data_IF_206030071635
#
_entry.id   IF_206030071635
#
_cell.length_a   1.000
_cell.length_b   1.000
_cell.length_c   1.000
_cell.angle_alpha   90.00
_cell.angle_beta   90.00
_cell.angle_gamma   90.00
#
_symmetry.space_group_name_H-M   'P 1'
#
loop_
_entity.id
_entity.type
_entity.pdbx_description
1 polymer ?
#
# COMPACT_ATOMS: atom_id res chain seq x y z
N UNK A 1 -13.20 56.08 5.32
CA UNK A 1 -12.08 57.18 5.95
C UNK A 1 -11.56 57.62 5.00
N UNK A 2 -11.12 57.56 3.78
CA UNK A 2 -10.53 58.24 2.75
C UNK A 2 -11.96 59.13 2.67
N UNK A 3 -12.65 58.80 2.15
CA UNK A 3 -14.13 59.81 1.85
C UNK A 3 -14.23 61.03 3.27
N UNK A 4 -13.81 60.95 4.84
CA UNK A 4 -13.92 61.43 5.55
C UNK A 4 -13.01 62.36 5.70
N UNK A 5 -11.58 61.89 6.01
CA UNK A 5 -10.48 62.36 5.59
C UNK A 5 -10.24 63.30 4.27
N UNK A 6 -11.01 63.39 3.23
CA UNK A 6 -10.86 64.31 2.31
C UNK A 6 -12.30 65.16 1.72
N UNK A 7 -12.99 64.99 2.94
CA UNK A 7 -14.37 65.72 2.94
C UNK A 7 -14.79 65.08 1.40
N UNK A 8 -15.06 64.40 0.40
CA UNK A 8 -16.05 63.73 -0.16
C UNK A 8 -17.13 63.17 -0.28
N UNK A 9 -17.78 63.87 -1.05
CA UNK A 9 -19.01 63.34 -0.87
C UNK A 9 -19.61 62.07 -1.54
N UNK A 10 -18.56 61.14 -2.24
CA UNK A 10 -18.59 59.96 -2.63
C UNK A 10 -17.40 59.19 -2.74
N UNK A 11 -17.45 58.25 -3.14
CA UNK A 11 -16.60 57.41 -2.99
C UNK A 11 -16.12 55.83 -3.76
N UNK A 12 -15.47 55.51 -4.16
CA UNK A 12 -15.41 54.14 -4.41
C UNK A 12 -14.00 53.36 -4.74
N UNK A 13 -13.81 52.08 -4.43
CA UNK A 13 -12.58 51.61 -4.02
C UNK A 13 -12.88 50.34 -5.19
N UNK A 14 -12.19 50.05 -6.33
CA UNK A 14 -12.18 49.08 -7.48
C UNK A 14 -10.69 47.92 -7.28
N UNK A 15 -11.15 46.88 -7.51
CA UNK A 15 -10.28 46.30 -7.59
C UNK A 15 -9.99 45.50 -9.28
N UNK A 16 -8.76 44.93 -9.23
CA UNK A 16 -8.47 44.19 -10.66
C UNK A 16 -8.37 43.26 -10.46
N UNK A 17 -9.36 42.21 -11.31
CA UNK A 17 -8.89 40.81 -11.40
C UNK A 17 -8.18 40.36 -12.50
N UNK A 18 -7.49 39.50 -12.28
CA UNK A 18 -6.27 39.24 -13.60
C UNK A 18 -6.61 39.04 -14.57
N UNK A 19 -8.03 38.19 -14.71
CA UNK A 19 -8.60 37.84 -16.02
C UNK A 19 -9.09 38.72 -16.64
N UNK A 20 -10.25 39.25 -15.95
CA UNK A 20 -11.27 40.40 -16.52
C UNK A 20 -10.92 41.99 -16.75
N UNK A 21 -11.25 42.20 -17.86
CA UNK A 21 -11.00 44.01 -17.99
C UNK A 21 -11.48 44.77 -17.69
N UNK A 22 -12.82 44.56 -16.87
CA UNK A 22 -13.80 45.21 -15.99
C UNK A 22 -13.21 45.13 -14.00
N UNK A 23 -13.42 46.25 -13.71
CA UNK A 23 -12.75 46.66 -12.79
C UNK A 23 -14.22 46.03 -11.69
N UNK A 24 -14.10 45.63 -10.12
CA UNK A 24 -14.87 45.31 -9.50
C UNK A 24 -14.96 46.15 -7.89
N UNK A 25 -16.13 46.29 -8.25
CA UNK A 25 -16.39 47.74 -7.01
C UNK A 25 -16.47 46.92 -5.58
N UNK A 26 -15.31 47.27 -5.06
CA UNK A 26 -15.11 46.27 -3.59
C UNK A 26 -15.47 46.94 -2.49
N UNK A 27 -15.87 47.65 -2.54
CA UNK A 27 -16.04 49.37 -1.24
C UNK A 27 -16.72 50.25 -2.10
N UNK A 28 -17.57 50.78 -1.52
CA UNK A 28 -18.64 52.26 -2.01
C UNK A 28 -19.08 52.82 -0.78
N UNK A 29 -19.05 54.39 -1.26
CA UNK A 29 -19.53 55.11 -0.18
C UNK A 29 -20.46 56.15 -0.83
N UNK A 30 -21.81 56.40 -0.96
CA UNK A 30 -23.22 57.07 -1.21
C UNK A 30 -22.91 57.00 -2.79
N UNK A 31 -23.37 55.50 -3.34
CA UNK A 31 -23.60 55.00 -4.94
C UNK A 31 -24.24 54.20 -4.85
N UNK A 32 -24.90 54.28 -5.96
CA UNK A 32 -26.06 52.97 -6.38
C UNK A 32 -24.98 52.18 -6.84
N UNK A 33 -25.32 50.76 -6.58
CA UNK A 33 -24.24 49.29 -7.12
C UNK A 33 -24.86 49.37 -8.48
N UNK A 34 -25.76 49.94 -9.09
CA UNK A 34 -25.62 49.96 -10.99
C UNK A 34 -24.79 50.52 -11.83
N UNK A 35 -24.18 52.19 -11.05
CA UNK A 35 -23.29 52.67 -11.55
C UNK A 35 -22.07 52.59 -12.01
N UNK A 36 -21.57 51.10 -10.95
CA UNK A 36 -20.38 50.79 -11.19
C UNK A 36 -19.50 49.53 -11.65
N UNK A 37 -19.74 49.48 -12.59
CA UNK A 37 -19.01 48.65 -13.75
C UNK A 37 -17.91 49.47 -14.56
N UNK A 38 -17.23 49.68 -14.39
CA UNK A 38 -15.79 50.22 -15.16
C UNK A 38 -14.98 49.20 -15.99
N UNK A 39 -14.39 49.75 -16.78
CA UNK A 39 -13.73 49.01 -18.12
C UNK A 39 -12.27 49.98 -17.31
N UNK A 40 -11.65 49.00 -17.31
CA UNK A 40 -9.84 49.31 -17.12
C UNK A 40 -9.36 49.81 -18.16
N UNK A 41 -9.98 49.95 -19.61
CA UNK A 41 -9.68 50.37 -20.97
C UNK A 41 -9.81 51.76 -20.58
N UNK A 42 -10.52 52.51 -19.77
CA UNK A 42 -10.69 53.58 -19.80
C UNK A 42 -9.41 54.67 -19.66
N UNK A 43 -9.28 55.88 -20.52
CA UNK A 43 -8.34 56.79 -20.53
C UNK A 43 -7.54 57.02 -19.33
N UNK A 44 -8.21 57.68 -18.54
CA UNK A 44 -7.84 58.01 -17.07
C UNK A 44 -7.01 56.93 -16.50
N UNK A 45 -7.17 55.44 -16.53
CA UNK A 45 -6.56 54.27 -15.90
C UNK A 45 -5.68 53.79 -16.77
N UNK A 46 -5.63 54.22 -17.92
CA UNK A 46 -4.24 54.16 -18.81
C UNK A 46 -3.09 55.08 -18.79
N UNK A 47 -3.38 56.35 -18.27
CA UNK A 47 -2.57 57.54 -17.73
C UNK A 47 -2.17 56.94 -16.75
N UNK A 48 -2.56 56.40 -15.29
CA UNK A 48 -2.30 56.60 -13.82
C UNK A 48 -1.75 55.11 -13.93
N UNK A 49 -1.57 54.43 -15.10
CA UNK A 49 -1.05 52.82 -15.27
C UNK A 49 0.22 53.62 -15.87
N UNK A 50 0.78 54.42 -17.17
CA UNK A 50 1.81 54.69 -17.75
C UNK A 50 2.59 55.99 -16.66
N UNK A 51 2.07 56.37 -15.84
CA UNK A 51 2.83 57.55 -15.30
C UNK A 51 2.96 56.57 -13.63
N UNK A 52 2.44 55.80 -13.11
CA UNK A 52 2.42 55.29 -12.18
C UNK A 52 1.72 56.14 -11.02
N UNK A 53 1.48 57.90 -11.33
CA UNK A 53 1.07 58.37 -10.21
C UNK A 53 -0.93 58.60 -10.56
N UNK A 54 -1.83 59.16 -9.18
CA UNK A 54 -2.97 59.46 -9.71
C UNK A 54 -3.11 60.35 -10.29
N UNK A 55 -4.26 60.88 -10.26
CA UNK A 55 -5.28 62.19 -11.51
C UNK A 55 -5.97 62.82 -10.65
N UNK A 56 -6.02 64.03 -10.58
CA UNK A 56 -7.34 65.02 -10.92
C UNK A 56 -8.05 65.08 -11.92
N UNK A 57 -9.18 65.05 -11.78
CA UNK A 57 -10.02 65.17 -12.91
C UNK A 57 -11.29 66.70 -12.66
N UNK A 58 -10.78 68.06 -13.33
CA UNK A 58 -11.72 68.66 -13.33
C UNK A 58 -12.33 69.10 -14.51
N UNK A 59 -14.04 69.67 -14.16
CA UNK A 59 -14.67 70.12 -15.20
C UNK A 59 -14.36 70.84 -16.39
N UNK A 60 -12.39 70.94 -16.63
CA UNK A 60 -12.14 71.05 -17.88
C UNK A 60 -11.13 70.11 -18.39
N UNK A 61 -11.36 69.32 -17.78
CA UNK A 61 -10.74 68.10 -18.17
C UNK A 61 -11.47 66.53 -19.14
N UNK A 62 -12.80 67.42 -19.02
CA UNK A 62 -13.93 66.48 -20.05
C UNK A 62 -13.63 65.04 -20.11
N UNK A 63 -12.81 64.44 -19.32
CA UNK A 63 -12.76 62.75 -19.03
C UNK A 63 -14.33 62.13 -19.49
N UNK A 64 -13.56 60.36 -19.70
CA UNK A 64 -14.84 59.54 -20.22
C UNK A 64 -15.48 59.49 -19.16
N UNK A 65 -14.60 59.02 -17.90
CA UNK A 65 -14.80 59.01 -16.40
C UNK A 65 -15.58 59.50 -15.67
N UNK A 66 -15.59 61.15 -15.69
CA UNK A 66 -16.69 62.02 -15.34
C UNK A 66 -17.93 61.71 -16.19
N UNK A 67 -17.60 61.53 -17.20
CA UNK A 67 -19.46 61.39 -17.86
C UNK A 67 -19.75 60.20 -17.46
N UNK A 68 -19.33 58.94 -17.89
CA UNK A 68 -19.83 57.79 -16.79
C UNK A 68 -20.40 57.98 -15.50
N UNK A 69 -19.94 58.53 -14.53
CA UNK A 69 -19.73 58.75 -13.27
C UNK A 69 -20.95 59.62 -13.15
N UNK A 70 -21.17 61.00 -14.19
CA UNK A 70 -21.95 62.07 -13.72
C UNK A 70 -21.55 62.59 -13.19
N UNK A 71 -20.01 63.03 -12.90
CA UNK A 71 -19.54 63.87 -11.61
C UNK A 71 -18.42 64.53 -12.24
N UNK A 72 -18.28 65.84 -11.73
CA UNK A 72 -17.35 67.02 -12.63
C UNK A 72 -16.43 66.87 -11.67
N UNK A 73 -16.08 66.64 -10.88
CA UNK A 73 -14.58 66.95 -9.58
C UNK A 73 -14.43 65.53 -9.16
N UNK A 74 -13.35 64.69 -9.60
CA UNK A 74 -12.75 63.39 -8.91
C UNK A 74 -11.46 63.32 -8.73
N UNK A 75 -10.84 63.12 -7.92
CA UNK A 75 -9.64 62.08 -7.67
C UNK A 75 -9.56 60.70 -7.55
N UNK A 76 -8.71 60.44 -8.38
CA UNK A 76 -8.14 58.76 -8.73
C UNK A 76 -7.30 58.35 -8.60
N UNK A 77 -6.93 57.77 -7.39
CA UNK A 77 -5.08 57.14 -7.25
C UNK A 77 -5.47 55.72 -7.44
N UNK A 78 -3.94 55.42 -7.84
CA UNK A 78 -3.61 53.51 -7.96
C UNK A 78 -3.35 52.92 -6.51
N UNK A 79 -4.40 51.97 -6.10
CA UNK A 79 -4.19 50.92 -4.99
C UNK A 79 -2.64 50.27 -5.36
N UNK A 80 -1.41 50.53 -5.22
CA UNK A 80 -0.41 50.12 -5.52
C UNK A 80 0.84 49.28 -4.79
N UNK A 81 1.00 47.91 -4.42
CA UNK A 81 2.16 47.50 -3.75
C UNK A 81 2.97 46.76 -4.61
N UNK A 82 4.55 46.87 -4.19
CA UNK A 82 5.37 46.46 -5.04
C UNK A 82 5.30 46.23 -6.50
N UNK A 83 5.13 47.60 -6.62
CA UNK A 83 5.06 47.93 -8.77
C UNK A 83 3.97 47.24 -9.17
N UNK A 84 2.81 47.02 -8.39
CA UNK A 84 1.74 45.87 -8.79
C UNK A 84 0.39 46.96 -8.44
N UNK A 85 -0.49 47.53 -9.64
CA UNK A 85 -1.37 48.19 -9.29
C UNK A 85 -2.21 46.99 -9.12
N UNK A 86 -3.05 47.02 -7.73
CA UNK A 86 -4.14 46.23 -7.43
C UNK A 86 -5.77 46.57 -8.06
N UNK A 87 -5.99 48.20 -7.96
CA UNK A 87 -6.84 48.65 -8.26
C UNK A 87 -6.92 50.38 -8.10
N UNK A 88 -7.73 50.97 -7.82
CA UNK A 88 -8.11 52.08 -8.08
C UNK A 88 -9.15 52.48 -7.11
N UNK A 89 -8.87 53.78 -6.21
CA UNK A 89 -10.07 54.33 -5.85
C UNK A 89 -10.50 55.86 -6.27
N UNK A 90 -11.73 56.00 -6.21
CA UNK A 90 -12.18 57.02 -6.86
C UNK A 90 -13.35 57.89 -5.86
N UNK A 91 -12.75 59.28 -5.61
CA UNK A 91 -13.46 60.19 -4.29
C UNK A 91 -14.01 61.14 -5.87
N UNK A 92 -15.11 61.88 -5.31
CA UNK A 92 -15.74 62.66 -6.12
C UNK A 92 -16.49 63.73 -5.29
N UNK A 93 -16.47 64.94 -5.64
CA UNK A 93 -16.71 66.35 -4.68
C UNK A 93 -16.26 66.85 -3.60
N UNK A 94 -15.46 67.57 -3.59
CA UNK A 94 -14.75 67.71 -2.05
C UNK A 94 -15.62 68.87 -1.61
N UNK A 95 -16.45 68.37 -0.33
CA UNK A 95 -17.11 69.41 0.04
C UNK A 95 -16.32 70.35 1.73
N UNK A 96 -17.03 71.85 1.20
CA UNK A 96 -16.02 72.56 2.03
C UNK A 96 -17.82 73.23 2.42
N UNK A 97 -17.19 74.41 3.27
CA UNK A 97 -18.15 75.33 3.78
C UNK A 97 -18.50 76.27 2.86
N UNK A 98 -17.79 76.44 1.76
CA UNK A 98 -18.39 76.93 0.55
C UNK A 98 -18.87 76.26 -0.65
N UNK A 99 -19.10 75.08 -0.77
CA UNK A 99 -19.64 74.21 -1.43
C UNK A 99 -18.95 73.23 -2.06
N UNK A 100 -19.38 72.63 -3.27
CA UNK A 100 -18.52 71.90 -3.97
C UNK A 100 -17.14 72.02 -4.50
N UNK A 101 -15.86 71.84 -3.79
CA UNK A 101 -14.51 72.26 -4.35
C UNK A 101 -13.88 71.33 -5.03
N UNK A 102 -12.74 71.75 -6.14
CA UNK A 102 -11.87 71.01 -6.63
C UNK A 102 -10.44 69.99 -5.66
N UNK A 103 -10.62 69.16 -5.90
CA UNK A 103 -9.51 68.56 -5.30
C UNK A 103 -7.79 69.20 -6.26
N UNK A 104 -6.62 69.30 -4.83
CA UNK A 104 -5.84 69.82 -5.40
C UNK A 104 -4.91 68.72 -5.11
N UNK A 105 -3.64 69.10 -5.99
CA UNK A 105 -2.11 68.07 -5.57
C UNK A 105 -1.96 67.48 -3.45
N UNK A 106 -2.27 68.52 -2.82
CA UNK A 106 -2.36 67.40 -1.27
C UNK A 106 -3.40 66.44 -1.37
N UNK A 107 -4.65 67.12 -1.47
CA UNK A 107 -5.48 65.48 -1.98
C UNK A 107 -5.48 64.50 -2.78
N UNK A 108 -4.57 64.91 -3.51
CA UNK A 108 -3.87 63.75 -4.31
C UNK A 108 -2.66 62.95 -3.39
N UNK A 109 -1.77 63.64 -3.31
CA UNK A 109 -0.79 62.89 -2.67
C UNK A 109 -1.36 62.16 -0.68
N UNK A 110 -2.25 63.05 -0.36
CA UNK A 110 -3.22 62.57 0.71
C UNK A 110 -3.53 60.79 0.38
N UNK A 111 -4.39 60.76 -0.84
CA UNK A 111 -5.27 59.92 -1.16
C UNK A 111 -4.00 58.51 -1.63
N UNK A 112 -3.07 58.72 -2.09
CA UNK A 112 -2.05 58.14 -2.74
C UNK A 112 -1.27 57.49 -1.42
N UNK A 113 -1.25 58.11 -0.77
CA UNK A 113 -0.92 57.38 0.37
C UNK A 113 -1.88 56.78 1.15
N UNK A 114 -2.86 57.21 1.43
CA UNK A 114 -3.95 55.73 1.91
C UNK A 114 -4.14 54.74 0.78
N UNK A 115 -4.27 55.17 -0.05
CA UNK A 115 -4.19 53.92 -1.21
C UNK A 115 -3.05 52.98 -1.04
N UNK A 116 -1.90 53.51 -1.19
CA UNK A 116 -0.51 53.12 -1.14
C UNK A 116 -0.41 51.76 0.20
N UNK A 117 -0.58 52.56 1.67
CA UNK A 117 -1.14 51.53 2.63
C UNK A 117 -2.14 50.62 2.45
N UNK A 118 -3.65 51.27 1.94
CA UNK A 118 -4.62 49.94 1.88
C UNK A 118 -3.98 48.69 1.07
N UNK A 119 -2.94 49.10 0.01
CA UNK A 119 -2.49 47.77 -0.92
C UNK A 119 -2.02 47.11 -0.58
N UNK A 120 -0.71 47.32 0.01
CA UNK A 120 -0.23 46.81 0.93
C UNK A 120 -0.34 45.97 1.80
N UNK A 121 -1.50 46.09 3.36
CA UNK A 121 -2.49 45.62 3.92
C UNK A 121 -3.62 44.37 3.07
N UNK A 122 -3.90 44.99 2.00
CA UNK A 122 -4.93 43.34 1.30
C UNK A 122 -3.50 42.82 0.49
N UNK A 123 -2.51 43.20 -0.08
CA UNK A 123 -1.72 41.95 -0.30
C UNK A 123 -1.01 41.35 1.04
N UNK A 124 -0.92 41.81 1.90
CA UNK A 124 -0.16 40.50 3.31
C UNK A 124 -1.49 39.99 3.34
N UNK A 125 -3.10 40.30 3.81
CA UNK A 125 -3.73 39.41 3.94
C UNK A 125 -4.23 38.66 2.79
N UNK A 126 -3.78 38.61 1.61
CA UNK A 126 -4.24 38.16 0.53
C UNK A 126 -2.82 36.71 0.84
N UNK A 127 -1.65 36.91 1.20
CA UNK A 127 -0.36 36.09 1.48
C UNK A 127 -0.73 35.04 2.49
N UNK A 128 -1.09 35.87 3.87
CA UNK A 128 -1.17 35.40 5.03
C UNK A 128 -2.88 33.74 4.74
N UNK A 129 -3.87 34.62 3.54
CA UNK A 129 -4.50 33.42 3.40
C UNK A 129 -4.13 32.45 2.69
N UNK A 130 -3.33 32.86 1.55
CA UNK A 130 -2.63 31.77 0.63
C UNK A 130 -1.85 30.46 1.77
N UNK A 131 -0.62 31.08 2.56
CA UNK A 131 -0.30 30.48 2.95
C UNK A 131 -1.22 29.54 4.04
N UNK A 132 -2.24 29.58 4.83
CA UNK A 132 -3.26 29.10 5.50
C UNK A 132 -4.14 28.56 4.83
N UNK A 133 -4.32 28.67 3.53
CA UNK A 133 -4.71 27.47 3.00
C UNK A 133 -4.25 26.39 2.12
N UNK A 134 -2.85 26.51 1.53
CA UNK A 134 -1.65 25.73 1.59
C UNK A 134 -1.37 24.96 2.51
N UNK A 135 -1.41 25.65 4.18
CA UNK A 135 -1.43 24.58 4.87
C UNK A 135 -2.38 23.62 5.08
N UNK A 136 -3.54 24.21 5.21
CA UNK A 136 -4.82 23.48 5.57
C UNK A 136 -5.37 22.35 4.14
N UNK A 137 -4.50 22.37 2.88
CA UNK A 137 -4.67 21.70 2.09
C UNK A 137 -3.76 20.74 2.40
N UNK A 138 -2.42 20.82 2.73
CA UNK A 138 -1.93 19.62 3.09
C UNK A 138 -1.83 18.84 4.15
N UNK A 139 -2.90 19.65 5.08
CA UNK A 139 -3.00 18.78 6.52
C UNK A 139 -4.11 18.13 6.42
N UNK A 140 -4.79 18.30 5.34
CA UNK A 140 -5.94 17.57 5.09
C UNK A 140 -5.56 15.97 3.59
N UNK A 141 -4.63 16.28 3.14
CA UNK A 141 -3.91 15.11 2.44
C UNK A 141 -3.38 14.11 3.49
N UNK A 142 -3.05 14.56 3.92
CA UNK A 142 -1.77 13.75 4.99
C UNK A 142 -2.54 12.92 6.14
N UNK A 143 -4.17 13.80 6.02
CA UNK A 143 -5.03 13.13 7.30
C UNK A 143 -5.64 12.54 6.11
N UNK A 144 -5.81 12.16 5.09
CA UNK A 144 -6.77 11.82 4.19
C UNK A 144 -5.96 10.31 3.73
N UNK A 145 -4.88 9.94 3.75
CA UNK A 145 -3.72 9.11 3.65
C UNK A 145 -3.77 7.80 4.66
N UNK A 146 -3.91 7.03 4.15
CA UNK A 146 -4.00 5.47 5.43
C UNK A 146 -2.57 5.12 5.98
N UNK A 147 -2.13 5.90 4.60
CA UNK A 147 0.04 5.34 5.28
C UNK A 147 0.08 6.63 6.40
N UNK A 148 0.33 5.59 7.76
CA UNK A 148 1.41 6.56 8.39
C UNK A 148 2.45 7.37 8.16
N UNK A 149 2.67 8.59 8.00
CA UNK A 149 4.06 9.38 7.66
C UNK A 149 4.40 10.09 9.36
N UNK A 150 5.94 10.08 8.83
CA UNK A 150 6.81 10.19 10.61
C UNK A 150 7.26 11.16 9.86
N UNK A 151 8.09 12.51 10.63
CA UNK A 151 9.23 13.17 9.91
C UNK A 151 9.91 13.31 10.72
N UNK A 152 11.42 13.36 10.54
CA UNK A 152 12.05 13.41 11.90
C UNK A 152 13.18 14.64 11.26
N UNK A 153 13.68 15.71 12.06
CA UNK A 153 14.50 16.33 12.17
C UNK A 153 15.74 15.47 11.88
N UNK A 154 16.58 16.42 11.57
CA UNK A 154 18.21 16.46 11.28
C UNK A 154 19.17 15.53 12.34
N UNK A 155 18.58 15.71 13.26
CA UNK A 155 19.49 14.94 15.01
C UNK A 155 18.30 13.82 15.39
N UNK A 156 17.45 13.56 14.39
CA UNK A 156 16.47 12.34 15.06
C UNK A 156 15.12 12.23 15.65
N UNK A 157 15.38 13.18 15.88
CA UNK A 157 14.12 13.48 16.85
C UNK A 157 12.76 13.71 16.21
N UNK A 158 11.53 13.36 16.09
CA UNK A 158 10.36 13.14 15.83
C UNK A 158 10.01 14.82 15.64
N UNK A 159 9.46 15.44 14.46
CA UNK A 159 8.72 16.83 14.41
C UNK A 159 7.47 16.66 13.95
N UNK A 160 6.70 15.71 13.45
CA UNK A 160 5.37 15.39 13.07
C UNK A 160 5.33 14.11 12.59
N UNK A 161 3.88 13.87 12.73
CA UNK A 161 3.39 12.48 12.38
C UNK A 161 2.10 12.75 11.73
N UNK A 162 1.44 12.18 11.00
CA UNK A 162 0.04 11.76 10.41
C UNK A 162 -1.17 11.66 11.72
N UNK A 163 -2.41 11.44 11.40
CA UNK A 163 -3.48 10.72 12.00
C UNK A 163 -3.20 9.15 12.12
N UNK A 164 -2.80 8.79 10.87
CA UNK A 164 -2.65 7.21 10.45
C UNK A 164 -1.61 6.80 11.07
N UNK A 165 -0.79 7.75 11.64
CA UNK A 165 1.04 7.34 11.84
C UNK A 165 0.25 7.25 13.24
N UNK A 166 -0.21 8.17 14.04
CA UNK A 166 -1.05 7.85 15.39
C UNK A 166 -1.78 6.55 15.39
N UNK A 167 -2.22 6.20 14.68
CA UNK A 167 -3.32 5.16 14.42
C UNK A 167 -2.43 3.10 14.51
N UNK A 168 -1.90 3.52 13.44
CA UNK A 168 -0.53 2.33 13.49
C UNK A 168 0.12 1.98 14.44
N UNK A 169 0.64 3.24 15.27
CA UNK A 169 1.52 3.66 16.36
C UNK A 169 0.78 3.05 17.44
N UNK A 170 -0.32 3.25 17.74
CA UNK A 170 -1.31 3.22 18.99
C UNK A 170 -0.66 3.95 20.00
N UNK A 171 -0.66 5.28 20.04
CA UNK A 171 -0.08 6.93 20.60
C UNK A 171 -0.51 7.57 19.89
N UNK A 172 -0.83 8.17 21.26
CA UNK A 172 -1.27 9.89 20.78
C UNK A 172 -0.24 10.81 20.55
N UNK A 173 -0.52 11.84 19.62
CA UNK A 173 1.01 12.43 19.07
C UNK A 173 1.61 13.37 20.08
N UNK A 174 1.13 13.59 20.85
CA UNK A 174 2.03 14.18 21.93
C UNK A 174 2.87 13.26 22.83
N UNK A 175 2.69 11.91 22.80
CA UNK A 175 3.56 10.90 23.15
C UNK A 175 4.97 10.58 22.24
N UNK A 176 4.93 10.90 21.25
CA UNK A 176 5.80 10.56 19.73
C UNK A 176 6.57 11.52 19.97
N UNK A 177 5.56 13.17 19.37
CA UNK A 177 6.66 14.15 19.00
C UNK A 177 7.44 15.11 20.07
N UNK A 178 9.09 15.26 19.65
CA UNK A 178 9.77 15.63 20.39
C UNK A 178 11.09 14.45 21.34
N UNK A 179 10.38 13.08 21.17
CA UNK A 179 11.29 11.81 20.99
C UNK A 179 12.33 11.58 19.83
N UNK A 180 13.16 10.90 20.39
CA UNK A 180 13.98 10.67 19.31
C UNK A 180 13.47 8.98 18.99
N UNK A 181 13.78 8.90 17.71
CA UNK A 181 13.16 7.84 16.99
C UNK A 181 13.83 6.53 17.31
N UNK A 182 15.17 6.79 17.97
CA UNK A 182 15.68 5.47 18.83
C UNK A 182 15.02 4.21 19.98
N UNK A 183 14.07 5.82 20.44
CA UNK A 183 13.42 5.35 21.76
C UNK A 183 12.35 5.29 21.40
N UNK A 184 11.53 5.50 20.34
CA UNK A 184 10.48 5.25 19.86
C UNK A 184 10.33 3.47 19.35
N UNK A 185 11.17 3.15 18.93
CA UNK A 185 11.64 1.84 18.27
C UNK A 185 12.55 1.15 19.09
N UNK A 186 12.78 1.43 20.15
CA UNK A 186 13.79 0.64 21.07
C UNK A 186 13.55 -0.89 21.24
N UNK A 187 12.71 -1.55 20.68
CA UNK A 187 12.38 -3.13 20.67
C UNK A 187 12.48 -3.72 19.43
N UNK A 188 12.46 -2.84 18.55
CA UNK A 188 12.14 -3.64 17.30
C UNK A 188 13.52 -2.92 15.95
N UNK A 189 14.92 -3.96 16.60
CA UNK A 189 16.50 -3.87 16.00
C UNK A 189 16.65 -3.82 14.31
N UNK A 190 15.52 -4.47 13.61
CA UNK A 190 15.12 -4.06 12.59
C UNK A 190 14.34 -2.86 12.41
N UNK A 191 13.43 -2.43 12.36
CA UNK A 191 13.15 -0.91 12.22
C UNK A 191 14.58 0.13 12.43
N UNK A 192 14.94 0.03 13.47
CA UNK A 192 16.11 0.99 13.62
C UNK A 192 17.40 0.58 12.82
N UNK A 193 17.88 -0.15 12.16
CA UNK A 193 18.74 -0.86 11.30
C UNK A 193 18.48 -0.03 9.58
N UNK A 194 16.99 -0.37 9.65
CA UNK A 194 16.81 0.20 8.37
C UNK A 194 16.46 1.90 8.65
N UNK A 195 16.48 2.69 9.85
CA UNK A 195 16.30 3.77 9.49
C UNK A 195 17.61 4.37 9.85
N UNK A 196 18.85 3.86 10.16
CA UNK A 196 20.02 4.08 10.60
C UNK A 196 20.62 3.88 9.07
N UNK A 197 20.29 2.87 8.46
CA UNK A 197 21.09 3.08 7.15
C UNK A 197 20.94 3.84 6.04
N UNK A 198 19.07 4.41 6.02
CA UNK A 198 18.93 4.84 5.44
C UNK A 198 19.45 6.40 6.02
N UNK A 199 19.33 6.85 6.83
CA UNK A 199 20.28 7.89 6.95
C UNK A 199 22.12 8.43 6.92
N UNK A 200 22.83 6.84 6.76
CA UNK A 200 23.90 6.95 7.01
C UNK A 200 24.39 7.12 5.23
N UNK A 201 23.62 6.31 4.52
CA UNK A 201 24.09 5.82 3.14
C UNK A 201 23.15 7.29 2.48
N UNK A 202 22.04 8.10 3.06
CA UNK A 202 21.30 8.77 2.13
C UNK A 202 20.57 8.84 1.20
N UNK A 203 20.16 7.90 1.65
CA UNK A 203 18.76 6.62 0.35
C UNK A 203 17.77 6.10 0.60
N UNK A 204 16.92 6.49 -0.18
CA UNK A 204 15.64 5.48 0.20
C UNK A 204 15.99 3.95 0.68
N UNK A 205 15.37 3.57 2.02
CA UNK A 205 15.27 2.15 2.37
C UNK A 205 14.19 1.71 2.17
N UNK A 206 13.58 0.60 2.07
CA UNK A 206 12.09 0.07 2.40
C UNK A 206 12.21 -1.53 2.37
N UNK A 207 11.83 -1.56 3.60
CA UNK A 207 11.49 -3.36 4.35
C UNK A 207 9.78 -3.75 4.08
N UNK A 208 9.72 -4.73 3.87
CA UNK A 208 8.21 -5.24 3.87
C UNK A 208 8.19 -6.54 5.00
N UNK A 209 6.50 -6.62 5.28
CA UNK A 209 6.26 -7.31 6.50
C UNK A 209 6.90 -7.48 7.69
N UNK A 210 7.31 -6.27 8.18
CA UNK A 210 7.86 -6.19 9.45
C UNK A 210 6.92 -6.37 10.58
N UNK A 211 7.18 -7.22 11.85
CA UNK A 211 6.72 -7.62 12.69
C UNK A 211 7.06 -6.29 13.41
N UNK A 212 5.86 -5.04 13.93
CA UNK A 212 5.97 -4.32 14.87
C UNK A 212 4.91 -4.32 16.08
N UNK A 213 5.62 -4.38 17.16
CA UNK A 213 4.72 -4.96 18.87
C UNK A 213 4.36 -3.50 19.37
N UNK A 214 3.33 -2.94 18.91
CA UNK A 214 2.75 -2.14 19.53
C UNK A 214 2.63 -2.41 21.40
N UNK A 215 1.87 -1.60 22.55
CA UNK A 215 1.58 -1.75 23.61
C UNK A 215 0.28 -2.76 23.75
N UNK A 216 0.01 -3.39 22.55
CA UNK A 216 -1.48 -4.08 22.97
C UNK A 216 -1.51 -5.23 21.65
N UNK A 217 -1.08 -5.48 20.58
CA UNK A 217 -1.01 -6.20 19.62
C UNK A 217 0.51 -6.55 18.81
N UNK A 218 0.43 -7.24 18.11
CA UNK A 218 1.34 -7.80 17.13
C UNK A 218 0.89 -6.96 15.55
N UNK A 219 1.54 -6.26 14.91
CA UNK A 219 1.25 -5.38 13.76
C UNK A 219 1.84 -5.51 12.88
N UNK A 220 1.76 -6.38 11.70
CA UNK A 220 2.63 -6.41 10.24
C UNK A 220 2.62 -5.09 9.64
N UNK A 221 3.63 -4.41 9.22
CA UNK A 221 4.04 -3.59 8.66
C UNK A 221 4.98 -3.54 7.15
N UNK A 222 4.80 -2.91 6.48
CA UNK A 222 5.61 -2.36 5.09
C UNK A 222 6.15 -1.17 5.43
N UNK A 223 7.51 -0.64 5.63
CA UNK A 223 7.87 0.42 6.14
C UNK A 223 8.99 1.03 5.09
N UNK A 224 8.85 2.56 4.77
CA UNK A 224 10.40 3.10 3.96
C UNK A 224 10.50 4.32 4.47
N UNK A 225 11.91 4.74 4.84
CA UNK A 225 12.43 5.66 5.19
C UNK A 225 13.25 6.28 4.05
N UNK A 226 12.90 7.36 3.92
CA UNK A 226 13.52 8.54 2.62
C UNK A 226 14.16 9.76 3.51
N UNK A 227 15.15 10.09 2.91
CA UNK A 227 15.83 11.58 3.18
C UNK A 227 14.96 12.84 2.87
N UNK A 228 14.79 13.66 3.65
CA UNK A 228 13.82 15.00 3.17
C UNK A 228 15.23 15.81 3.26
N UNK A 229 15.42 16.52 1.78
CA UNK A 229 15.60 17.49 1.20
C UNK A 229 15.41 18.73 1.27
N UNK A 230 16.19 19.67 1.30
CA UNK A 230 15.93 21.42 1.49
C UNK A 230 15.68 21.20 -0.62
N UNK A 231 15.44 22.47 -1.00
CA UNK A 231 15.71 22.68 -2.42
C UNK A 231 16.81 22.87 -2.86
N UNK A 232 18.28 22.98 -2.16
CA UNK A 232 19.42 23.26 -2.56
C UNK A 232 19.81 21.71 -2.21
N UNK A 233 19.26 20.48 -1.87
CA UNK A 233 19.77 19.17 -1.66
C UNK A 233 20.74 18.78 -0.64
N UNK A 234 20.37 19.44 0.72
CA UNK A 234 20.76 19.38 1.89
C UNK A 234 19.80 18.62 2.75
N UNK A 235 20.04 17.72 3.32
CA UNK A 235 19.01 16.54 4.21
C UNK A 235 18.92 16.96 5.17
N UNK A 236 17.61 17.39 5.14
CA UNK A 236 16.92 18.27 6.73
C UNK A 236 16.11 17.52 7.74
N UNK A 237 16.46 15.89 7.55
CA UNK A 237 16.28 15.06 8.20
C UNK A 237 15.71 13.53 7.58
N UNK A 238 14.71 12.97 8.07
CA UNK A 238 14.40 11.01 7.61
C UNK A 238 12.80 11.79 7.31
N UNK A 239 11.89 10.51 6.21
CA UNK A 239 10.30 10.90 6.26
C UNK A 239 10.23 9.18 6.36
N UNK A 240 9.71 9.02 7.54
CA UNK A 240 9.19 7.67 7.90
C UNK A 240 7.75 7.00 7.24
N UNK A 241 7.60 6.43 6.55
CA UNK A 241 6.45 5.84 5.73
C UNK A 241 5.98 4.53 6.31
N UNK A 242 4.70 4.41 7.12
CA UNK A 242 4.21 2.72 7.43
C UNK A 242 2.88 2.73 6.98
N UNK A 243 3.04 1.27 6.47
CA UNK A 243 1.77 0.74 5.93
C UNK A 243 1.07 -0.52 6.69
N UNK A 244 -0.13 -0.23 7.52
CA UNK A 244 -0.70 -1.64 7.84
C UNK A 244 -1.02 -2.26 6.87
N UNK A 245 -0.55 -3.47 7.32
CA UNK A 245 -0.67 -4.82 6.30
C UNK A 245 -1.14 -5.67 7.41
N UNK A 246 -1.49 -5.51 8.34
CA UNK A 246 -2.16 -6.77 8.84
C UNK A 246 -2.91 -7.23 9.01
N UNK A 247 -3.80 -7.03 8.47
CA UNK A 247 -5.01 -7.96 7.61
C UNK A 247 -4.85 -8.36 6.49
N UNK A 248 -4.22 -8.14 6.18
CA UNK A 248 -3.56 -8.87 4.84
C UNK A 248 -2.51 -9.98 4.81
N UNK A 249 -1.95 -9.55 5.54
CA UNK A 249 -0.93 -10.38 6.20
C UNK A 249 -1.45 -11.50 6.95
N UNK A 250 -2.49 -11.56 7.42
CA UNK A 250 -3.26 -12.72 8.35
C UNK A 250 -4.06 -13.55 7.64
N UNK A 251 -4.41 -12.45 6.59
CA UNK A 251 -5.54 -13.74 5.20
C UNK A 251 -4.82 -14.38 4.41
N UNK A 252 -3.17 -13.74 4.36
CA UNK A 252 -2.45 -14.28 3.43
C UNK A 252 -1.82 -15.66 4.27
N UNK A 253 -1.37 -15.10 6.01
CA UNK A 253 -1.20 -16.45 6.51
C UNK A 253 -2.29 -17.80 6.93
N UNK A 254 -3.53 -17.39 6.68
CA UNK A 254 -4.29 -18.00 7.00
C UNK A 254 -4.33 -18.88 5.86
N UNK A 255 -4.45 -18.32 4.37
CA UNK A 255 -4.74 -18.99 3.04
C UNK A 255 -3.44 -19.99 3.20
N UNK A 256 -2.01 -19.61 3.45
CA UNK A 256 -1.14 -20.51 3.65
C UNK A 256 -1.12 -21.91 4.31
N UNK A 257 -1.99 -21.89 5.49
CA UNK A 257 -2.86 -23.18 5.51
C UNK A 257 -3.68 -23.98 5.13
N UNK A 258 -4.49 -23.74 4.23
CA UNK A 258 -5.21 -23.89 3.21
C UNK A 258 -4.51 -24.77 2.03
N UNK A 259 -3.46 -23.81 1.44
CA UNK A 259 -2.61 -24.20 0.63
C UNK A 259 -1.13 -23.96 0.63
N UNK A 260 -0.72 -25.10 0.17
CA UNK A 260 0.78 -25.59 -0.03
C UNK A 260 1.58 -23.91 -0.14
N UNK A 261 2.83 -23.43 0.66
CA UNK A 261 3.40 -22.61 0.13
C UNK A 261 3.88 -22.40 -1.05
N UNK A 262 4.65 -23.41 -1.48
CA UNK A 262 4.45 -22.90 -2.79
C UNK A 262 3.84 -22.90 -3.68
N UNK A 263 2.52 -22.77 -3.71
CA UNK A 263 1.36 -23.10 -4.45
C UNK A 263 1.08 -21.27 -4.50
N UNK A 264 1.17 -20.80 -2.88
CA UNK A 264 0.69 -19.65 -2.71
C UNK A 264 1.71 -18.58 -3.08
N UNK A 265 2.99 -18.74 -2.77
CA UNK A 265 4.04 -18.42 -3.58
C UNK A 265 4.22 -17.91 -5.08
N UNK A 266 3.92 -18.56 -5.86
CA UNK A 266 3.85 -18.90 -7.57
C UNK A 266 1.99 -18.18 -7.62
N UNK A 267 1.55 -18.23 -7.03
CA UNK A 267 0.14 -18.19 -7.47
C UNK A 267 -0.18 -16.05 -7.00
N UNK A 268 0.90 -15.43 -6.03
CA UNK A 268 1.05 -14.38 -5.69
C UNK A 268 2.27 -13.81 -6.90
N UNK A 269 2.84 -14.55 -7.36
CA UNK A 269 3.93 -13.57 -8.15
C UNK A 269 3.27 -13.00 -9.60
N UNK A 270 2.40 -14.03 -10.02
CA UNK A 270 2.07 -13.55 -11.53
C UNK A 270 0.40 -14.12 -11.66
N UNK A 271 -0.26 -12.85 -11.74
CA UNK A 271 -1.78 -12.91 -11.91
C UNK A 271 -2.50 -13.50 -13.36
N UNK A 272 -1.63 -13.70 -14.23
CA UNK A 272 -1.53 -15.08 -15.47
C UNK A 272 -1.81 -16.34 -14.51
N UNK A 273 -0.84 -16.56 -13.97
CA UNK A 273 -1.63 -18.19 -13.15
C UNK A 273 -2.37 -18.37 -12.52
N UNK A 274 -3.15 -17.30 -11.96
CA UNK A 274 -4.78 -17.64 -11.89
C UNK A 274 -5.61 -17.30 -12.52
N UNK A 275 -5.55 -17.59 -13.31
CA UNK A 275 -6.41 -18.26 -14.97
C UNK A 275 -6.64 -20.17 -14.80
N UNK A 276 -7.69 -20.16 -15.03
CA UNK A 276 -7.97 -21.74 -15.27
C UNK A 276 -7.06 -22.08 -16.73
N UNK A 277 -6.47 -23.37 -16.62
CA UNK A 277 -5.85 -23.86 -17.54
C UNK A 277 -5.06 -25.19 -16.51
N UNK A 278 -4.17 -25.60 -17.34
CA UNK A 278 -2.84 -26.43 -17.21
C UNK A 278 -2.12 -26.84 -17.87
N UNK A 279 -0.50 -27.06 -17.71
CA UNK A 279 0.56 -27.48 -18.64
C UNK A 279 1.02 -28.96 -18.46
N UNK A 280 1.67 -29.65 -19.46
CA UNK A 280 1.84 -30.99 -19.46
C UNK A 280 3.03 -30.77 -18.47
N UNK A 281 3.62 -31.57 -17.43
CA UNK A 281 4.62 -31.21 -16.92
C UNK A 281 5.18 -33.23 -16.84
N UNK A 282 6.27 -33.40 -16.28
CA UNK A 282 6.70 -34.88 -15.78
C UNK A 282 6.99 -34.58 -14.07
N UNK A 283 6.04 -34.68 -13.70
CA UNK A 283 6.21 -34.86 -12.18
C UNK A 283 6.49 -36.71 -11.22
N UNK A 284 6.84 -36.53 -10.09
CA UNK A 284 6.59 -37.54 -8.95
C UNK A 284 5.72 -37.50 -8.05
N UNK A 285 4.58 -38.55 -8.07
CA UNK A 285 3.77 -38.57 -7.46
C UNK A 285 4.00 -39.33 -6.19
N UNK A 286 3.52 -39.07 -4.91
CA UNK A 286 3.69 -39.90 -3.72
C UNK A 286 2.23 -40.14 -3.24
N UNK A 287 1.87 -41.21 -2.82
CA UNK A 287 0.79 -41.38 -1.96
C UNK A 287 1.12 -42.38 -0.58
N UNK A 288 0.21 -41.78 0.47
CA UNK A 288 0.27 -42.60 1.76
C UNK A 288 -0.77 -42.96 2.37
N UNK A 289 -1.19 -43.89 2.77
CA UNK A 289 -2.76 -44.09 3.18
C UNK A 289 -2.07 -45.07 4.45
N UNK A 290 -3.08 -45.11 5.56
CA UNK A 290 -3.00 -45.86 6.72
C UNK A 290 -3.34 -46.97 6.58
N UNK A 291 -2.60 -47.76 7.20
CA UNK A 291 -3.55 -49.27 7.09
C UNK A 291 -4.47 -49.86 8.42
N UNK A 292 -5.60 -49.93 7.54
CA UNK A 292 -6.75 -50.57 8.72
C UNK A 292 -7.26 -49.47 9.45
N UNK A 293 -7.10 -47.76 9.02
CA UNK A 293 -7.67 -46.78 9.73
C UNK A 293 -9.16 -47.23 9.66
N UNK A 294 -9.99 -47.50 8.50
CA UNK A 294 -11.53 -47.39 8.79
C UNK A 294 -11.76 -48.30 10.19
N UNK A 295 -11.21 -49.72 10.22
CA UNK A 295 -11.41 -50.89 11.19
C UNK A 295 -10.96 -50.01 12.29
N UNK A 296 -10.12 -49.40 12.63
CA UNK A 296 -9.83 -48.27 13.56
C UNK A 296 -10.88 -47.14 14.25
N UNK A 297 -11.19 -46.38 12.92
CA UNK A 297 -11.86 -45.03 13.58
C UNK A 297 -13.19 -45.77 13.77
N UNK A 298 -13.85 -46.66 13.14
CA UNK A 298 -15.17 -46.80 14.24
C UNK A 298 -15.38 -47.63 15.29
N UNK A 299 -13.94 -47.75 15.85
CA UNK A 299 -14.22 -48.05 17.12
C UNK A 299 -13.22 -46.90 18.09
N UNK A 300 -12.95 -45.79 17.70
CA UNK A 300 -12.98 -44.57 17.94
C UNK A 300 -13.77 -43.77 18.41
N UNK A 301 -13.95 -42.85 19.28
CA UNK A 301 -14.71 -41.57 19.28
C UNK A 301 -14.45 -40.54 18.38
N UNK A 302 -15.47 -39.39 17.54
CA UNK A 302 -14.61 -38.94 16.59
C UNK A 302 -13.70 -38.03 17.26
N UNK A 303 -13.57 -37.12 18.31
CA UNK A 303 -12.30 -36.31 18.64
C UNK A 303 -11.26 -37.16 18.52
N UNK A 304 -10.99 -38.29 18.67
CA UNK A 304 -9.81 -39.18 18.63
C UNK A 304 -9.75 -39.53 17.31
N UNK A 305 -10.28 -39.79 16.61
CA UNK A 305 -10.17 -39.89 15.11
C UNK A 305 -9.17 -38.85 14.36
N UNK A 306 -9.78 -37.34 14.90
CA UNK A 306 -9.11 -35.97 14.26
C UNK A 306 -7.83 -36.02 15.11
N UNK A 307 -7.67 -36.05 16.29
CA UNK A 307 -6.66 -35.88 17.10
C UNK A 307 -5.77 -36.73 16.39
N UNK A 308 -5.84 -38.01 16.64
CA UNK A 308 -4.70 -39.24 15.78
C UNK A 308 -4.68 -38.80 14.22
N UNK A 309 -5.23 -38.67 13.73
CA UNK A 309 -5.23 -37.91 11.76
C UNK A 309 -4.14 -36.65 12.12
N UNK A 310 -4.49 -35.65 12.87
CA UNK A 310 -3.99 -34.77 13.12
C UNK A 310 -2.02 -34.38 13.69
N UNK A 311 -2.07 -35.63 14.32
CA UNK A 311 -0.88 -36.12 14.62
C UNK A 311 -0.03 -36.97 14.01
N UNK A 312 -0.46 -37.47 13.26
CA UNK A 312 0.01 -38.34 12.31
C UNK A 312 0.38 -37.58 10.74
N UNK A 313 -0.45 -36.66 10.30
CA UNK A 313 -0.42 -35.59 9.43
C UNK A 313 0.82 -34.51 9.56
N UNK A 314 0.81 -33.69 11.20
CA UNK A 314 2.00 -32.76 11.46
C UNK A 314 3.08 -33.66 11.15
N UNK A 315 3.21 -34.65 11.58
CA UNK A 315 4.88 -35.24 11.49
C UNK A 315 5.10 -35.21 10.00
N UNK A 316 3.90 -36.03 9.43
CA UNK A 316 4.41 -36.20 7.81
C UNK A 316 4.72 -35.00 6.50
N UNK A 317 3.88 -34.02 7.01
CA UNK A 317 3.59 -33.20 6.26
C UNK A 317 4.78 -32.32 6.56
N UNK A 318 5.57 -31.79 7.82
CA UNK A 318 6.89 -31.10 7.89
C UNK A 318 7.82 -32.13 7.28
N UNK A 319 7.73 -33.63 7.19
CA UNK A 319 8.51 -33.84 6.35
C UNK A 319 8.46 -33.58 4.60
N UNK A 320 7.52 -33.42 4.61
CA UNK A 320 7.21 -33.46 2.64
C UNK A 320 8.07 -31.92 2.94
N UNK A 321 7.41 -30.40 3.86
CA UNK A 321 7.88 -29.27 3.24
C UNK A 321 9.33 -29.43 3.45
N UNK A 322 9.97 -30.32 4.30
CA UNK A 322 11.89 -30.52 4.59
C UNK A 322 12.42 -30.92 3.28
N UNK A 323 11.67 -31.42 2.37
CA UNK A 323 12.27 -31.89 1.08
C UNK A 323 11.46 -31.02 0.13
N UNK A 324 10.99 -29.91 0.14
CA UNK A 324 10.43 -29.40 -0.63
C UNK A 324 9.43 -29.64 -1.94
N UNK A 325 8.22 -30.82 -1.34
CA UNK A 325 7.46 -31.80 -1.49
C UNK A 325 6.10 -30.41 -1.62
N UNK A 326 5.57 -30.98 -2.76
CA UNK A 326 4.14 -30.00 -2.56
C UNK A 326 2.90 -31.01 -1.95
N UNK A 327 2.26 -30.79 -1.17
CA UNK A 327 0.76 -31.29 -0.59
C UNK A 327 -0.01 -30.34 -1.48
N UNK A 328 -0.49 -32.02 -2.37
CA UNK A 328 -1.94 -31.77 -3.15
C UNK A 328 -2.87 -31.83 -2.37
N UNK A 329 -3.20 -32.84 -1.90
CA UNK A 329 -4.88 -32.79 -0.96
C UNK A 329 -4.37 -34.13 0.00
N UNK A 330 -5.24 -34.01 0.90
CA UNK A 330 -5.56 -35.06 2.21
C UNK A 330 -6.58 -35.66 1.57
N UNK A 331 -6.62 -36.59 1.50
CA UNK A 331 -8.37 -37.77 1.06
C UNK A 331 -8.29 -38.38 2.26
N UNK A 332 -9.53 -38.17 3.54
CA UNK A 332 -9.39 -39.58 4.43
C UNK A 332 -8.46 -38.95 5.33
N UNK A 333 -7.84 -39.85 5.13
CA UNK A 333 -6.27 -40.71 5.98
C UNK A 333 -4.90 -40.99 4.84
N UNK A 334 -5.05 -40.82 3.38
CA UNK A 334 -4.44 -40.65 2.82
C UNK A 334 -3.69 -39.00 2.57
N UNK A 335 -2.79 -38.79 2.09
CA UNK A 335 -1.74 -37.72 1.74
C UNK A 335 -1.58 -37.54 0.19
N UNK A 336 -1.55 -37.36 -0.30
CA UNK A 336 -1.18 -36.66 -2.13
C UNK A 336 0.05 -35.89 -2.24
N UNK A 337 1.15 -36.00 -2.67
CA UNK A 337 2.36 -35.67 -2.76
C UNK A 337 2.99 -35.24 -4.22
N UNK A 338 3.35 -34.32 -4.52
CA UNK A 338 3.73 -33.57 -5.89
C UNK A 338 5.14 -33.24 -5.67
N UNK A 339 5.93 -33.90 -6.50
CA UNK A 339 7.47 -32.98 -6.44
C UNK A 339 7.75 -32.89 -8.19
N UNK A 340 8.21 -31.64 -8.28
CA UNK A 340 8.03 -31.15 -9.62
C UNK A 340 6.91 -30.64 -10.35
N UNK A 341 5.90 -30.03 -9.38
CA UNK A 341 4.47 -28.82 -9.71
C UNK A 341 4.88 -28.37 -8.28
N UNK A 342 4.44 -27.31 -8.24
CA UNK A 342 4.24 -26.34 -9.11
C UNK A 342 6.13 -25.88 -10.32
N UNK A 343 6.98 -26.39 -9.04
CA UNK A 343 8.40 -25.98 -9.19
C UNK A 343 9.29 -27.24 -9.30
N UNK A 344 9.39 -27.02 -10.73
CA UNK A 344 10.48 -28.83 -10.97
C UNK A 344 11.98 -28.44 -10.66
N UNK A 345 12.36 -29.21 -10.20
CA UNK A 345 13.90 -29.56 -10.00
C UNK A 345 14.57 -31.15 -10.74
N UNK A 346 15.93 -31.27 -10.80
CA UNK A 346 16.44 -32.63 -11.20
C UNK A 346 16.09 -33.57 -10.54
N UNK A 347 16.35 -33.14 -9.47
CA UNK A 347 15.96 -34.06 -8.15
C UNK A 347 14.63 -34.72 -7.46
N UNK A 348 13.69 -34.17 -7.99
CA UNK A 348 12.40 -34.49 -7.68
C UNK A 348 12.27 -35.84 -7.13
N UNK A 349 12.73 -36.93 -8.29
CA UNK A 349 12.09 -38.09 -8.02
C UNK A 349 12.87 -38.67 -6.78
N UNK A 350 13.84 -38.37 -6.44
CA UNK A 350 14.97 -38.87 -5.33
C UNK A 350 14.50 -37.99 -4.17
N UNK A 351 14.06 -37.26 -4.18
CA UNK A 351 12.89 -36.30 -3.33
C UNK A 351 11.79 -36.77 -2.40
N UNK A 352 11.39 -37.36 -3.34
CA UNK A 352 10.40 -38.46 -2.96
C UNK A 352 10.06 -39.28 -2.48
N UNK A 353 11.41 -40.09 -2.75
CA UNK A 353 11.82 -41.25 -2.31
C UNK A 353 12.50 -41.21 -0.65
N UNK A 354 13.42 -39.89 -1.09
CA UNK A 354 14.06 -39.84 0.61
C UNK A 354 12.65 -39.73 1.56
N UNK A 355 11.59 -38.66 1.12
CA UNK A 355 10.61 -38.10 1.85
C UNK A 355 9.91 -39.88 2.66
N UNK A 356 9.77 -40.43 1.82
CA UNK A 356 9.07 -41.52 2.08
C UNK A 356 9.70 -42.50 2.72
N UNK A 357 11.03 -42.76 2.40
CA UNK A 357 12.00 -43.34 3.43
C UNK A 357 11.93 -42.64 4.89
N UNK A 358 12.18 -41.55 5.01
CA UNK A 358 12.28 -40.77 6.36
C UNK A 358 11.06 -40.54 7.11
N UNK A 359 9.74 -40.65 6.55
CA UNK A 359 8.50 -40.79 6.96
C UNK A 359 8.21 -42.04 7.82
N UNK A 360 8.56 -43.53 7.02
CA UNK A 360 8.81 -44.57 7.28
C UNK A 360 9.60 -44.42 8.79
N UNK A 361 10.49 -44.35 8.92
CA UNK A 361 11.57 -44.40 10.52
C UNK A 361 10.75 -43.06 11.24
N UNK A 362 10.41 -42.20 11.03
CA UNK A 362 9.45 -40.93 11.62
C UNK A 362 8.27 -41.97 12.56
N UNK A 363 7.56 -42.75 11.57
CA UNK A 363 6.47 -43.22 12.37
C UNK A 363 7.04 -44.31 13.30
N UNK A 364 8.07 -45.17 13.63
CA UNK A 364 9.08 -45.52 14.29
C UNK A 364 8.91 -45.30 16.08
N UNK A 365 9.21 -43.83 15.18
CA UNK A 365 9.85 -43.25 16.70
C UNK A 365 7.77 -42.25 17.31
N UNK A 366 7.51 -41.94 16.57
CA UNK A 366 5.65 -41.58 16.91
C UNK A 366 4.90 -42.79 17.50
N UNK A 367 5.37 -44.21 17.09
CA UNK A 367 4.44 -45.41 17.49
C UNK A 367 5.58 -45.63 19.23
N UNK A 368 6.50 -45.24 19.36
CA UNK A 368 7.17 -45.46 20.41
C UNK A 368 6.27 -44.85 21.74
N UNK A 369 5.97 -43.32 21.33
CA UNK A 369 5.72 -42.47 21.91
C UNK A 369 4.44 -43.19 22.21
N UNK A 370 3.34 -43.52 21.16
CA UNK A 370 1.91 -44.14 21.48
C UNK A 370 1.76 -45.21 22.28
N UNK A 371 3.27 -46.12 22.29
CA UNK A 371 3.08 -47.04 22.76
C UNK A 371 2.75 -46.63 24.56
N UNK A 372 3.91 -45.52 24.83
CA UNK A 372 3.71 -45.19 26.39
C UNK A 372 2.37 -44.77 26.85
N UNK A 373 1.97 -43.83 25.47
CA UNK A 373 0.12 -43.37 26.08
C UNK A 373 -0.87 -45.12 26.12
N UNK A 374 -0.30 -46.42 25.85
CA UNK A 374 -0.89 -46.87 25.35
C UNK A 374 -2.01 -47.05 24.52
N UNK A 375 -1.64 -46.27 23.48
CA UNK A 375 -2.64 -46.07 22.02
C UNK A 375 -2.13 -46.66 21.26
N UNK A 376 -3.27 -47.59 19.85
CA UNK A 376 -2.55 -48.49 19.11
C UNK A 376 -1.60 -47.71 17.92
N UNK A 377 -0.86 -48.78 17.73
CA UNK A 377 0.47 -48.13 16.50
C UNK A 377 -0.32 -47.94 15.08
N UNK A 378 -0.09 -46.97 14.78
CA UNK A 378 0.08 -46.35 13.42
C UNK A 378 1.06 -46.77 12.14
N UNK A 379 0.74 -47.70 11.33
CA UNK A 379 1.16 -47.98 10.04
C UNK A 379 0.73 -47.33 8.76
N UNK A 380 1.44 -47.29 8.00
CA UNK A 380 0.86 -46.93 6.54
C UNK A 380 2.02 -47.23 5.60
N UNK A 381 1.18 -47.48 3.99
CA UNK A 381 1.42 -47.81 3.10
C UNK A 381 1.97 -46.58 1.78
N UNK A 382 3.41 -46.66 1.25
CA UNK A 382 3.76 -45.62 0.23
C UNK A 382 3.37 -46.46 -1.16
N UNK A 383 2.98 -45.48 -2.11
CA UNK A 383 3.17 -45.72 -3.50
C UNK A 383 3.99 -44.62 -4.21
N UNK A 384 4.77 -44.25 -5.21
CA UNK A 384 5.50 -44.07 -5.67
C UNK A 384 5.65 -43.93 -7.37
N UNK A 385 4.80 -42.85 -8.22
CA UNK A 385 5.12 -42.98 -9.54
C UNK A 385 5.82 -41.96 -9.99
N UNK A 386 6.42 -41.96 -11.40
CA UNK A 386 6.81 -40.67 -11.87
C UNK A 386 6.14 -41.05 -13.13
N UNK A 387 5.60 -39.82 -13.77
CA UNK A 387 5.33 -40.11 -15.09
C UNK A 387 4.39 -38.42 -15.50
N UNK A 388 3.91 -38.02 -17.19
CA UNK A 388 3.16 -37.09 -17.19
C UNK A 388 2.20 -36.85 -16.89
N UNK A 389 1.44 -36.05 -16.60
CA UNK A 389 0.68 -35.18 -16.05
C UNK A 389 0.54 -34.20 -16.22
N UNK A 390 -1.25 -33.63 -16.35
CA UNK A 390 -1.49 -32.10 -16.70
C UNK A 390 -1.35 -31.43 -15.38
N UNK A 391 -1.17 -30.27 -14.93
CA UNK A 391 -0.59 -29.33 -13.65
C UNK A 391 -0.86 -27.86 -13.98
N UNK A 392 -1.97 -27.49 -12.85
CA UNK A 392 -2.28 -26.33 -13.05
C UNK A 392 -3.84 -26.14 -12.48
N UNK A 393 -4.29 -25.20 -12.51
CA UNK A 393 -5.67 -24.72 -11.83
C UNK A 393 -6.75 -24.96 -12.73
N UNK A 394 -7.35 -26.19 -11.94
CA UNK A 394 -8.23 -27.07 -12.02
C UNK A 394 -9.90 -26.87 -11.60
N UNK A 395 -11.02 -26.89 -12.51
CA UNK A 395 -12.19 -26.10 -11.84
C UNK A 395 -12.88 -25.32 -12.18
N UNK A 396 -13.67 -24.62 -12.07
CA UNK A 396 -14.88 -23.46 -12.20
C UNK A 396 -14.06 -22.27 -12.04
N UNK A 397 -14.78 -21.17 -12.38
CA UNK A 397 -14.12 -19.34 -11.88
C UNK A 397 -14.54 -19.19 -10.54
N UNK A 398 -15.19 -20.19 -10.07
CA UNK A 398 -15.65 -19.42 -8.35
C UNK A 398 -14.67 -20.75 -7.90
N UNK A 399 -14.48 -21.76 -7.99
CA UNK A 399 -14.00 -22.97 -7.53
C UNK A 399 -12.62 -23.41 -7.87
N UNK A 400 -11.51 -23.44 -7.92
CA UNK A 400 -10.29 -23.82 -8.38
C UNK A 400 -9.05 -24.81 -7.19
N UNK A 401 -8.59 -25.84 -8.04
CA UNK A 401 -7.98 -26.59 -7.13
C UNK A 401 -6.52 -26.28 -8.11
N UNK A 402 -5.33 -26.10 -7.53
CA UNK A 402 -4.01 -26.71 -8.30
C UNK A 402 -3.96 -27.54 -8.18
N UNK A 403 -4.07 -28.13 -8.83
CA UNK A 403 -3.45 -29.73 -9.18
C UNK A 403 -2.87 -30.47 -10.45
N UNK A 404 -3.07 -31.55 -10.08
CA UNK A 404 -2.46 -32.74 -11.10
C UNK A 404 -3.21 -33.55 -11.41
N UNK A 405 -3.63 -33.45 -12.83
CA UNK A 405 -4.35 -34.33 -13.48
C UNK A 405 -3.79 -35.71 -14.17
N UNK A 406 -3.79 -36.87 -14.34
CA UNK A 406 -3.56 -38.09 -15.44
C UNK A 406 -3.88 -39.65 -14.61
N UNK A 407 -2.73 -40.02 -15.79
CA UNK A 407 -2.71 -41.77 -15.68
C UNK A 407 -2.02 -41.96 -14.47
N UNK A 408 -0.74 -41.19 -14.28
CA UNK A 408 0.62 -41.04 -13.52
C UNK A 408 -0.10 -40.95 -12.37
N UNK A 409 -0.53 -40.23 -12.08
CA UNK A 409 -1.64 -40.14 -10.17
C UNK A 409 -2.30 -41.11 -10.30
N UNK A 410 -3.39 -41.90 -11.10
CA UNK A 410 -4.12 -43.17 -10.62
C UNK A 410 -2.75 -44.41 -10.35
N UNK A 411 -1.88 -44.78 -10.97
CA UNK A 411 -0.33 -45.10 -10.89
C UNK A 411 -0.30 -45.22 -9.68
N UNK A 412 0.01 -44.25 -8.81
CA UNK A 412 0.94 -43.77 -7.85
C UNK A 412 -0.07 -44.10 -6.66
N UNK A 413 -1.63 -43.74 -6.55
CA UNK A 413 -2.54 -44.78 -5.92
C UNK A 413 -2.77 -45.72 -6.10
N UNK A 414 -2.59 -46.73 -6.68
CA UNK A 414 -2.80 -48.05 -7.06
C UNK A 414 -1.49 -48.45 -6.17
N UNK A 415 -0.14 -48.09 -6.38
CA UNK A 415 1.05 -48.30 -5.23
C UNK A 415 0.82 -48.43 -4.08
N UNK A 416 0.33 -47.18 -3.68
CA UNK A 416 0.33 -46.97 -2.73
C UNK A 416 -0.93 -47.97 -1.96
N UNK A 417 -2.49 -48.10 -2.57
CA UNK A 417 -3.27 -49.21 -1.94
C UNK A 417 -2.86 -50.66 -1.85
N UNK A 418 -1.51 -51.20 -3.28
CA UNK A 418 -0.64 -52.45 -2.70
C UNK A 418 0.09 -52.45 -1.95
N UNK A 419 0.50 -51.36 -1.06
CA UNK A 419 1.75 -51.54 -0.56
C UNK A 419 1.29 -52.39 1.18
N UNK A 420 1.60 -53.09 1.44
CA UNK A 420 1.75 -53.84 3.07
C UNK A 420 2.03 -52.60 3.91
N UNK A 421 1.80 -52.51 4.89
CA UNK A 421 1.94 -51.89 6.66
C UNK A 421 3.68 -51.88 6.53
N UNK A 422 4.02 -50.40 6.54
CA UNK A 422 5.42 -50.30 6.29
C UNK A 422 6.43 -50.14 4.83
N UNK A 423 5.74 -50.95 4.59
CA UNK A 423 6.33 -51.04 2.52
C UNK A 423 6.09 -49.86 1.82
N UNK A 424 7.16 -49.02 0.42
CA UNK A 424 7.52 -48.48 -0.02
C UNK A 424 7.42 -49.14 -1.38
N UNK A 425 6.47 -49.26 -1.89
CA UNK A 425 6.09 -49.45 -3.25
C UNK A 425 6.56 -48.16 -4.50
N UNK A 426 7.47 -48.54 -5.38
CA UNK A 426 7.76 -47.71 -6.77
C UNK A 426 7.45 -48.30 -7.84
N UNK A 427 7.46 -47.38 -9.40
CA UNK A 427 7.11 -48.04 -10.64
C UNK A 427 8.11 -48.23 -11.08
N UNK A 428 8.32 -48.52 -12.08
CA UNK A 428 9.78 -48.97 -12.93
C UNK A 428 10.37 -47.75 -13.29
N UNK A 429 9.08 -46.36 -13.33
CA UNK A 429 10.51 -44.95 -13.96
C UNK A 429 10.50 -44.50 -12.88
N UNK A 430 10.34 -44.86 -11.23
CA UNK A 430 11.00 -44.04 -10.48
C UNK A 430 12.10 -45.42 -10.01
N UNK A 431 12.70 -46.76 -10.45
CA UNK A 431 13.31 -47.34 -9.57
C UNK A 431 14.39 -46.65 -10.90
N UNK A 432 14.02 -46.47 -11.98
CA UNK A 432 14.99 -46.39 -13.11
C UNK A 432 15.50 -44.94 -12.93
N UNK A 433 14.92 -43.67 -11.99
CA UNK A 433 16.10 -42.91 -11.97
C UNK A 433 16.45 -43.11 -10.63
N UNK A 434 16.00 -43.54 -10.25
CA UNK A 434 16.64 -43.58 -8.37
C UNK A 434 18.00 -44.76 -7.69
N UNK A 435 18.06 -46.17 -8.82
CA UNK A 435 18.69 -47.41 -8.75
C UNK A 435 20.14 -47.16 -8.29
N UNK A 436 20.21 -46.30 -8.54
CA UNK A 436 22.19 -45.79 -8.06
C UNK A 436 22.01 -45.55 -6.94
N UNK A 437 21.14 -45.21 -5.81
CA UNK A 437 21.04 -44.43 -4.75
C UNK A 437 20.62 -45.24 -3.80
N UNK A 438 19.66 -45.97 -4.51
CA UNK A 438 18.56 -47.02 -3.47
C UNK A 438 18.36 -48.58 -3.77
N UNK A 439 18.05 -49.36 -2.73
CA UNK A 439 18.36 -50.82 -2.64
C UNK A 439 16.80 -50.72 -3.05
N UNK A 440 16.65 -51.97 -4.08
CA UNK A 440 15.16 -52.33 -4.43
C UNK A 440 15.37 -53.83 -4.38
N UNK A 441 13.67 -54.78 -3.74
CA UNK A 441 13.36 -55.81 -4.73
C UNK A 441 12.67 -55.22 -5.48
N UNK A 442 13.02 -56.13 -6.51
CA UNK A 442 11.44 -56.79 -7.59
C UNK A 442 10.66 -56.97 -7.16
N UNK A 443 9.86 -57.05 -7.70
CA UNK A 443 8.35 -57.58 -6.77
C UNK A 443 7.57 -58.42 -8.08
N UNK A 444 6.75 -59.20 -8.12
CA UNK A 444 5.78 -59.72 -9.21
C UNK A 444 5.04 -58.54 -9.93
N UNK A 445 4.83 -58.33 -11.14
CA UNK A 445 4.13 -57.49 -11.54
C UNK A 445 2.40 -57.48 -11.24
N UNK A 446 2.15 -56.24 -11.13
CA UNK A 446 0.48 -56.17 -10.58
C UNK A 446 -0.22 -55.84 -11.94
N UNK A 447 -1.50 -56.09 -11.63
CA UNK A 447 -2.38 -55.97 -12.73
C UNK A 447 -2.89 -54.37 -12.34
N UNK A 448 -3.25 -53.75 -13.13
CA UNK A 448 -3.47 -52.26 -12.68
C UNK A 448 -4.90 -52.09 -13.86
N UNK A 449 -5.71 -51.72 -13.01
CA UNK A 449 -7.26 -51.92 -13.54
C UNK A 449 -7.36 -50.57 -14.84
N UNK A 450 -7.70 -50.72 -16.21
CA UNK A 450 -7.58 -49.63 -17.31
C UNK A 450 -6.53 -49.97 -17.85
N UNK A 451 -5.01 -50.78 -17.32
CA UNK A 451 -3.64 -50.99 -18.16
C UNK A 451 -3.93 -52.25 -19.08
N UNK A 452 -3.39 -52.77 -20.12
CA UNK A 452 -3.50 -54.10 -20.68
C UNK A 452 -2.25 -54.56 -20.19
N UNK A 453 -1.31 -54.34 -19.79
CA UNK A 453 0.38 -54.64 -19.45
C UNK A 453 0.36 -54.78 -18.36
N UNK A 454 0.91 -55.93 -17.95
CA UNK A 454 1.26 -55.56 -16.33
C UNK A 454 2.23 -54.33 -15.69
N UNK A 455 2.03 -54.06 -14.68
CA UNK A 455 3.31 -52.77 -14.32
C UNK A 455 4.59 -53.87 -13.38
N UNK A 456 5.36 -53.18 -13.96
CA UNK A 456 7.17 -53.73 -12.72
C UNK A 456 6.97 -52.34 -11.71
N UNK A 457 6.75 -53.74 -10.60
CA UNK A 457 6.84 -52.55 -9.34
C UNK A 457 8.11 -52.85 -8.11
N UNK A 458 8.57 -52.38 -7.87
CA UNK A 458 9.71 -52.61 -6.89
C UNK A 458 9.45 -51.84 -5.29
N UNK A 459 10.14 -52.94 -4.60
CA UNK A 459 9.86 -52.31 -2.85
C UNK A 459 11.11 -51.55 -2.81
N UNK A 460 10.80 -50.49 -1.96
CA UNK A 460 12.35 -49.89 -1.36
C UNK A 460 13.01 -51.04 0.10
N UNK A 461 13.88 -51.10 -0.14
CA UNK A 461 14.89 -51.62 1.21
C UNK A 461 14.68 -50.57 2.22
N UNK A 462 14.03 -50.36 3.28
CA UNK A 462 13.96 -49.71 4.34
C UNK A 462 14.67 -50.21 5.49
#
# INVERSE_FOLDING_TARGET
RAVGILNASKGMMLLQKETSPILDPSATFNWDEKTALLSKKLGVFKEIEENSAGVVLTPETKDTLQNKLNEKHLVVAPLKAKNKTQGYMILCNKETRHGIEEFNQLDLDLLTALCNQAAVAMDNAKLFKDITEAKQFNESILGSIATGVITLDPIGEIDSINRAGTTIMKMEAENIIGNHYMYLFEKDEEILELISSAEIENKIRSEINIPFFTVSEETVINMSVAPRLDPEGNTQGLVIALEDITDVSKVKNTFKRYVSKQVVDELLDDDAKLNLGGEQREVTILFTDIRGFTSMSEKMKPERVVSTLNEYFSQMIDIVFKYNGTLDKIIGDELMIVYGAPIAAEDDTERAVITAVEMQDQIKTLNQERKKRKEPPITFGVGINRGPVVSGNIGSRDMMDYTVIGDAVNLGARLCSAAGPGEILVSGSVWDATKRKFSYNSLDPINVKGKKDKISVYQIKT
#
